data_IF_536191958198
#
_entry.id   IF_536191958198
#
_cell.length_a   1.000
_cell.length_b   1.000
_cell.length_c   1.000
_cell.angle_alpha   90.00
_cell.angle_beta   90.00
_cell.angle_gamma   90.00
#
_symmetry.space_group_name_H-M   'P 1'
#
loop_
_entity.id
_entity.type
_entity.pdbx_description
1 polymer ?
#
# COMPACT_ATOMS: atom_id res chain seq x y z
N UNK A 1 6.11 -6.35 -23.28
CA UNK A 1 6.89 -7.01 -22.34
C UNK A 1 5.62 -7.14 -21.17
N UNK A 2 5.62 -7.72 -20.00
CA UNK A 2 4.95 -7.99 -19.27
C UNK A 2 5.07 -7.63 -17.75
N UNK A 3 5.20 -6.67 -17.33
CA UNK A 3 5.58 -6.71 -15.78
C UNK A 3 4.72 -6.49 -14.48
N UNK A 4 4.78 -7.59 -13.65
CA UNK A 4 4.40 -8.13 -12.14
C UNK A 4 4.71 -6.82 -11.51
N UNK A 5 3.49 -6.19 -10.96
CA UNK A 5 4.21 -4.36 -10.36
C UNK A 5 3.40 -5.22 -8.77
N UNK A 6 3.95 -4.62 -7.86
CA UNK A 6 3.06 -4.76 -6.00
C UNK A 6 3.26 -2.99 -5.99
N UNK A 7 2.15 -2.76 -5.18
CA UNK A 7 1.98 -1.65 -4.58
C UNK A 7 1.17 -1.62 -3.03
N UNK A 8 2.41 -1.29 -2.40
CA UNK A 8 1.56 -1.46 -0.88
C UNK A 8 1.14 0.32 -0.56
N UNK A 9 -0.18 0.32 -0.21
CA UNK A 9 -0.73 1.62 0.31
C UNK A 9 -0.67 1.40 1.67
N UNK A 10 -0.30 3.02 2.32
CA UNK A 10 -0.64 2.77 3.53
C UNK A 10 -0.52 4.26 4.30
N UNK A 11 -1.53 4.54 5.15
CA UNK A 11 -2.31 5.69 5.60
C UNK A 11 -0.55 6.28 5.85
N UNK A 12 -1.59 7.61 5.57
CA UNK A 12 0.21 8.50 6.21
C UNK A 12 0.64 8.79 7.96
N UNK A 13 1.71 8.40 8.49
CA UNK A 13 1.70 8.66 9.26
C UNK A 13 1.59 10.36 10.17
N UNK A 14 0.73 9.73 11.64
CA UNK A 14 0.01 10.91 12.09
C UNK A 14 -1.45 11.16 11.76
N UNK A 15 -1.61 10.98 11.09
CA UNK A 15 -3.43 11.08 10.07
C UNK A 15 -4.14 9.81 11.11
N UNK A 16 -5.51 9.87 11.65
CA UNK A 16 -6.25 9.01 11.95
C UNK A 16 -6.57 7.87 11.33
N UNK A 17 -6.40 6.53 11.78
CA UNK A 17 -6.40 5.58 11.02
C UNK A 17 -7.53 4.43 12.30
N UNK A 18 -8.76 4.63 11.85
CA UNK A 18 -9.81 4.34 12.69
C UNK A 18 -9.94 2.42 12.34
N UNK A 19 -9.42 1.89 10.92
CA UNK A 19 -9.41 0.86 10.95
C UNK A 19 -7.59 0.04 11.61
N UNK A 20 -6.96 0.69 11.63
CA UNK A 20 -6.09 0.55 12.77
C UNK A 20 -6.68 0.46 14.22
N UNK A 21 -7.17 1.66 14.86
CA UNK A 21 -7.51 1.25 16.17
C UNK A 21 -8.21 0.61 16.32
N UNK A 22 -9.55 0.23 15.50
CA UNK A 22 -10.34 -1.05 15.90
C UNK A 22 -9.63 -2.13 15.86
N UNK A 23 -8.97 -2.76 15.19
CA UNK A 23 -7.75 -3.96 14.95
C UNK A 23 -7.43 -3.88 16.45
N UNK A 24 -6.74 -2.90 16.76
CA UNK A 24 -5.73 -2.79 17.83
C UNK A 24 -6.76 -3.22 19.04
N UNK A 25 -7.85 -2.47 18.79
CA UNK A 25 -8.85 -2.69 20.42
C UNK A 25 -9.40 -4.08 20.35
N UNK A 26 -9.54 -5.43 19.06
CA UNK A 26 -10.10 -6.42 19.55
C UNK A 26 -8.73 -7.15 19.71
N UNK A 27 -7.65 -6.55 19.23
CA UNK A 27 -6.37 -7.54 19.41
C UNK A 27 -6.19 -7.69 21.03
N UNK A 28 -6.18 -6.55 21.82
CA UNK A 28 -6.22 -6.18 23.04
C UNK A 28 -7.04 -6.99 23.70
N UNK A 29 -8.47 -6.73 23.11
CA UNK A 29 -9.58 -7.81 23.82
C UNK A 29 -9.87 -9.14 23.89
N UNK A 30 -8.95 -9.96 22.66
CA UNK A 30 -8.80 -11.24 22.63
C UNK A 30 -6.85 -11.78 23.60
N UNK A 31 -6.42 -10.79 24.52
CA UNK A 31 -5.52 -10.94 25.18
C UNK A 31 -4.11 -10.47 24.58
N UNK A 32 -4.17 -10.07 23.35
CA UNK A 32 -2.93 -9.62 22.86
C UNK A 32 -2.49 -8.09 23.21
N UNK A 33 -2.15 -7.64 24.46
CA UNK A 33 -1.91 -6.58 24.88
C UNK A 33 -0.72 -5.72 24.16
N UNK A 34 0.08 -6.52 23.91
CA UNK A 34 1.91 -6.18 23.71
C UNK A 34 1.82 -6.20 22.00
N UNK A 35 0.15 -6.30 21.37
CA UNK A 35 0.37 -4.92 20.07
C UNK A 35 -0.03 -3.69 19.80
N UNK A 36 0.61 -2.51 19.44
CA UNK A 36 0.19 -1.48 19.11
C UNK A 36 0.68 -1.00 18.16
N UNK A 37 -0.13 0.11 18.03
CA UNK A 37 0.63 1.25 16.58
C UNK A 37 0.37 0.51 15.32
N UNK A 38 -0.90 -0.02 15.40
CA UNK A 38 -1.48 -0.79 13.97
C UNK A 38 -1.81 0.00 13.03
N UNK A 39 -1.52 -0.34 12.30
CA UNK A 39 -2.06 0.75 10.69
C UNK A 39 -2.54 -0.14 9.64
N UNK A 40 -3.49 -0.31 9.11
CA UNK A 40 -4.34 -1.04 8.60
C UNK A 40 -4.30 -0.15 6.97
N UNK A 41 -3.02 -0.85 5.91
CA UNK A 41 -3.03 -0.27 4.57
C UNK A 41 -4.19 -2.08 3.35
N UNK A 42 -3.34 -1.33 2.35
CA UNK A 42 -4.43 -2.43 1.36
C UNK A 42 -2.67 -2.54 0.09
N UNK A 43 -2.65 -3.94 -0.34
CA UNK A 43 -1.81 -4.26 -1.09
C UNK A 43 -2.33 -4.48 -2.29
N UNK A 44 -1.82 -4.02 -3.60
CA UNK A 44 -1.95 -4.08 -5.19
C UNK A 44 -1.06 -4.91 -6.19
N UNK A 45 -1.52 -5.86 -6.31
CA UNK A 45 -0.46 -6.46 -7.48
C UNK A 45 -1.68 -6.20 -8.95
N UNK A 46 -0.64 -5.77 -9.65
CA UNK A 46 -0.87 -5.72 -10.97
C UNK A 46 -0.05 -6.07 -12.16
N UNK A 47 -0.39 -6.11 -13.42
CA UNK A 47 0.46 -6.70 -14.45
C UNK A 47 0.82 -4.95 -15.39
N UNK A 48 1.90 -5.09 -15.75
CA UNK A 48 2.00 -3.54 -16.91
C UNK A 48 2.77 -3.91 -18.04
N UNK A 49 2.01 -3.86 -18.76
CA UNK A 49 2.73 -4.26 -20.27
C UNK A 49 3.46 -2.41 -20.49
N UNK A 50 4.76 -3.23 -20.85
CA UNK A 50 5.87 -1.66 -21.08
C UNK A 50 7.04 -2.22 -21.82
N UNK A 51 7.65 -1.59 -22.26
CA UNK A 51 8.59 -1.90 -23.33
C UNK A 51 9.97 -2.26 -22.60
N UNK A 52 9.77 -1.61 -21.35
CA UNK A 52 11.07 -1.55 -19.77
C UNK A 52 10.78 -1.69 -18.80
N UNK A 53 11.34 -2.19 -17.92
CA UNK A 53 10.77 -1.94 -16.17
C UNK A 53 10.77 -0.60 -15.87
N UNK A 54 11.57 0.32 -16.36
CA UNK A 54 11.70 1.79 -15.76
C UNK A 54 10.49 2.41 -16.54
N UNK A 55 9.98 2.19 -17.54
CA UNK A 55 8.50 2.25 -18.25
C UNK A 55 7.44 1.65 -17.18
N UNK A 56 7.82 1.01 -17.17
CA UNK A 56 6.13 -0.08 -16.18
C UNK A 56 6.77 0.95 -14.94
N UNK A 57 7.41 1.06 -14.38
CA UNK A 57 7.70 1.42 -12.59
C UNK A 57 6.75 3.24 -13.08
N UNK A 58 7.54 3.92 -14.29
CA UNK A 58 6.82 5.35 -14.36
C UNK A 58 5.40 4.94 -14.54
N UNK A 59 4.93 4.34 -15.23
CA UNK A 59 3.37 3.91 -15.59
C UNK A 59 2.58 3.68 -14.55
N UNK A 60 3.11 2.73 -13.47
CA UNK A 60 2.49 2.85 -12.81
C UNK A 60 2.39 3.58 -11.16
N UNK A 61 3.76 4.46 -11.22
CA UNK A 61 3.56 5.40 -10.35
C UNK A 61 2.54 6.22 -10.54
N UNK A 62 1.99 7.11 -12.08
CA UNK A 62 1.17 7.17 -12.38
C UNK A 62 -0.07 6.75 -12.26
N UNK A 63 -0.47 5.73 -12.34
CA UNK A 63 -1.47 5.14 -11.68
C UNK A 63 -1.53 5.09 -9.76
N UNK A 64 -0.52 4.80 -9.51
CA UNK A 64 -0.44 5.28 -7.90
C UNK A 64 -1.50 6.70 -7.80
N UNK A 65 -0.94 7.41 -8.11
CA UNK A 65 -1.07 9.06 -8.43
C UNK A 65 -2.85 9.37 -8.57
N UNK A 66 -3.54 8.94 -9.59
CA UNK A 66 -4.12 9.05 -10.46
C UNK A 66 -5.63 8.13 -9.56
N UNK A 67 -5.16 7.29 -8.67
CA UNK A 67 -6.38 6.39 -8.54
C UNK A 67 -5.83 5.38 -7.42
N UNK A 68 -4.92 4.76 -7.77
CA UNK A 68 -4.30 3.82 -6.51
C UNK A 68 -4.04 3.95 -5.15
N UNK A 69 -3.88 5.38 -4.78
CA UNK A 69 -3.68 5.66 -3.82
C UNK A 69 -3.97 7.38 -3.75
N UNK A 70 -4.73 7.44 -2.47
CA UNK A 70 -4.93 8.92 -2.19
C UNK A 70 -4.20 9.63 -1.63
N UNK A 71 -3.28 10.63 -2.52
CA UNK A 71 -2.35 11.71 -2.56
C UNK A 71 -2.35 12.48 -1.55
N UNK A 72 -3.40 12.39 -0.91
CA UNK A 72 -3.22 13.91 0.62
C UNK A 72 -3.85 12.73 1.66
N UNK A 73 -4.16 11.70 1.74
CA UNK A 73 -4.32 11.10 3.03
C UNK A 73 -3.66 9.71 2.90
N UNK A 74 -2.66 9.07 2.15
CA UNK A 74 -1.72 7.90 1.78
C UNK A 74 -0.57 8.20 1.02
N UNK A 75 0.39 7.37 1.25
CA UNK A 75 1.74 7.25 1.08
C UNK A 75 1.34 5.63 0.03
N UNK A 76 2.15 5.52 -0.76
CA UNK A 76 3.06 3.81 -1.19
C UNK A 76 4.28 3.85 -1.84
N UNK A 77 4.31 2.50 -1.57
CA UNK A 77 5.61 1.91 -1.81
C UNK A 77 5.54 0.97 -3.35
N UNK A 78 6.17 0.94 -3.85
CA UNK A 78 6.20 0.28 -5.06
C UNK A 78 7.44 -0.82 -5.38
N UNK A 79 6.75 -1.89 -6.03
CA UNK A 79 8.13 -2.97 -6.52
C UNK A 79 7.48 -3.24 -7.87
N UNK A 80 8.40 -3.66 -8.37
CA UNK A 80 8.45 -4.18 -10.44
C UNK A 80 9.31 -5.59 -9.83
N UNK A 81 8.84 -6.50 -9.86
CA UNK A 81 9.16 -7.72 -10.18
C UNK A 81 10.16 -7.65 -11.02
N UNK A 82 11.69 -8.37 -10.98
CA UNK A 82 12.60 -8.93 -11.55
C UNK A 82 12.92 -10.14 -11.84
N UNK A 83 13.00 -10.73 -12.80
CA UNK A 83 12.67 -12.10 -13.45
C UNK A 83 14.37 -12.06 -12.76
#
# INVERSE_FOLDING_TARGET
MTFRVHVRVMPRAGLLDPQGQAVEHALSALGFEEAGAVRVGRAIELDVDADSRDEAEARARLMCDKLLANPVTEDYLLDVETD
#
